data_IF_173350078309
#
_entry.id   IF_173350078309
#
_cell.length_a   1.000
_cell.length_b   1.000
_cell.length_c   1.000
_cell.angle_alpha   90.00
_cell.angle_beta   90.00
_cell.angle_gamma   90.00
#
_symmetry.space_group_name_H-M   'P 1'
#
loop_
_entity.id
_entity.type
_entity.pdbx_description
1 polymer ?
#
# COMPACT_ATOMS: atom_id res chain seq x y z
N UNK A 1 -1.98 11.72 1.52
CA UNK A 1 -0.61 11.10 2.08
C UNK A 1 0.82 11.17 1.88
N UNK A 2 1.32 11.82 2.33
CA UNK A 2 2.96 12.10 1.61
C UNK A 2 3.52 10.78 0.92
N UNK A 3 4.05 10.81 -0.34
CA UNK A 3 4.80 9.80 -0.81
C UNK A 3 5.70 8.99 -0.37
N UNK A 4 5.98 8.32 0.14
CA UNK A 4 7.78 7.71 0.45
C UNK A 4 9.16 8.20 -0.14
N UNK A 5 8.34 8.20 -1.64
CA UNK A 5 9.36 8.79 -2.29
C UNK A 5 9.49 10.07 -2.32
N UNK A 6 8.59 10.70 -1.62
CA UNK A 6 9.22 12.70 -1.33
C UNK A 6 10.12 12.38 0.09
N UNK A 7 10.58 11.32 0.37
CA UNK A 7 11.53 11.16 1.59
C UNK A 7 12.91 11.24 1.44
N UNK A 8 12.98 10.90 -0.07
CA UNK A 8 14.41 10.48 -0.76
C UNK A 8 14.54 11.61 -1.67
N UNK A 9 15.15 12.84 -1.40
CA UNK A 9 16.22 13.48 -2.72
C UNK A 9 17.32 12.68 -2.75
N UNK A 10 17.62 12.33 -4.32
CA UNK A 10 18.46 11.77 -4.81
C UNK A 10 20.07 12.48 -4.59
N UNK A 11 20.42 14.20 -4.27
CA UNK A 11 21.20 14.83 -4.38
C UNK A 11 21.50 15.53 -2.70
N UNK A 12 20.68 14.42 -2.11
CA UNK A 12 21.12 15.28 -0.68
C UNK A 12 22.29 14.79 0.10
N UNK A 13 23.02 15.86 0.87
CA UNK A 13 24.22 15.35 1.60
C UNK A 13 24.32 14.27 2.35
N UNK A 14 25.29 13.07 2.94
CA UNK A 14 25.04 11.81 3.34
C UNK A 14 24.51 12.12 4.85
N UNK A 15 25.03 13.37 5.49
CA UNK A 15 24.14 13.92 6.83
C UNK A 15 22.71 13.33 6.61
N UNK A 16 22.43 14.65 5.25
CA UNK A 16 20.72 14.77 5.38
C UNK A 16 20.46 13.00 5.08
N UNK A 17 20.81 12.16 3.80
CA UNK A 17 20.67 11.06 3.83
C UNK A 17 20.15 10.15 5.04
N UNK A 18 21.19 9.85 5.92
CA UNK A 18 20.96 9.37 7.07
C UNK A 18 19.90 10.21 8.12
N UNK A 19 19.68 11.10 8.19
CA UNK A 19 18.28 11.77 8.77
C UNK A 19 16.67 11.24 7.94
N UNK A 20 17.31 11.36 6.65
CA UNK A 20 16.30 10.82 6.05
C UNK A 20 15.62 9.65 6.25
N UNK A 21 16.70 8.27 6.48
CA UNK A 21 16.69 7.12 6.39
C UNK A 21 16.09 7.08 8.35
N UNK A 22 16.60 7.84 9.10
CA UNK A 22 16.33 7.44 10.18
C UNK A 22 14.58 7.68 10.19
N UNK A 23 14.08 8.85 9.60
CA UNK A 23 12.98 9.26 9.94
C UNK A 23 12.08 8.62 9.51
N UNK A 24 12.18 7.57 8.12
CA UNK A 24 11.78 6.89 7.48
C UNK A 24 11.59 5.60 8.31
N UNK A 25 12.70 4.84 8.98
CA UNK A 25 12.87 4.18 9.63
C UNK A 25 11.47 4.14 10.62
N UNK A 26 11.84 5.06 11.81
CA UNK A 26 11.22 5.40 12.80
C UNK A 26 9.33 5.64 11.94
N UNK A 27 9.42 5.74 11.24
CA UNK A 27 7.60 6.18 10.60
C UNK A 27 7.18 4.65 10.32
N UNK A 28 7.80 3.77 9.49
CA UNK A 28 7.78 2.11 9.49
C UNK A 28 7.33 1.53 10.97
N UNK A 29 8.34 1.82 11.47
CA UNK A 29 8.34 1.00 12.88
C UNK A 29 7.25 1.28 14.00
N UNK A 30 6.18 2.87 13.64
CA UNK A 30 5.65 3.64 14.49
C UNK A 30 4.18 2.49 13.93
N UNK A 31 3.94 2.33 12.64
CA UNK A 31 3.42 1.89 11.67
C UNK A 31 2.85 0.23 11.74
N UNK A 32 4.33 -0.25 12.30
CA UNK A 32 4.50 -1.87 12.23
C UNK A 32 3.19 -2.61 12.79
N UNK A 33 2.18 -2.30 13.64
CA UNK A 33 1.01 -2.78 13.99
C UNK A 33 0.60 -3.20 12.76
N UNK A 34 0.15 -1.77 11.69
CA UNK A 34 -1.37 -1.86 11.07
C UNK A 34 -0.67 -2.08 9.94
N UNK A 35 0.59 -2.75 9.51
CA UNK A 35 1.13 -3.13 8.38
C UNK A 35 1.68 -4.83 8.80
N UNK A 36 1.89 -5.35 9.98
CA UNK A 36 1.72 -6.65 10.53
C UNK A 36 0.40 -6.99 10.07
N UNK A 37 -0.56 -6.27 10.56
CA UNK A 37 -2.31 -6.82 10.50
C UNK A 37 -2.84 -7.11 9.09
N UNK A 38 -2.22 -6.23 8.11
CA UNK A 38 -2.48 -6.33 6.80
C UNK A 38 -1.78 -7.84 6.31
N UNK A 39 -0.70 -8.37 6.47
CA UNK A 39 0.00 -9.16 6.20
C UNK A 39 0.65 -10.54 6.58
N UNK A 40 0.54 -10.20 8.10
CA UNK A 40 0.71 -11.35 9.25
C UNK A 40 -0.78 -12.54 9.35
N UNK A 41 0.02 -13.79 8.88
CA UNK A 41 -0.53 -14.99 8.89
C UNK A 41 -2.15 -14.92 7.62
N UNK A 42 -1.70 -14.13 6.94
CA UNK A 42 -2.43 -14.17 5.25
C UNK A 42 -2.82 -15.29 4.90
N UNK A 43 -4.19 -15.90 4.83
CA UNK A 43 -4.45 -17.01 4.27
C UNK A 43 -5.93 -17.21 3.92
N UNK A 44 -6.29 -17.84 2.81
CA UNK A 44 -7.91 -18.26 2.01
C UNK A 44 -7.99 -16.51 1.68
N UNK A 45 -9.58 -16.50 2.05
CA UNK A 45 -10.26 -15.27 1.84
C UNK A 45 -9.49 -13.72 2.31
N UNK A 46 -8.79 -13.57 3.08
CA UNK A 46 -7.93 -12.87 3.95
C UNK A 46 -6.57 -12.09 2.44
N UNK A 47 -6.54 -13.12 1.47
CA UNK A 47 -5.71 -12.45 0.25
C UNK A 47 -6.94 -11.28 -0.38
N UNK A 48 -7.80 -11.49 -0.77
CA UNK A 48 -9.12 -11.08 -1.50
C UNK A 48 -8.88 -9.60 -1.05
N UNK A 49 -9.59 -10.03 0.69
CA UNK A 49 -9.44 -8.43 1.39
C UNK A 49 -8.83 -7.60 1.33
N UNK A 50 -7.42 -7.93 1.41
CA UNK A 50 -5.99 -7.57 1.45
C UNK A 50 -5.46 -6.73 -0.27
N UNK A 51 -5.61 -7.59 -1.01
CA UNK A 51 -6.00 -6.91 -2.55
C UNK A 51 -6.95 -5.44 -2.66
N UNK A 52 -7.93 -6.11 -2.18
CA UNK A 52 -9.02 -5.16 -2.18
C UNK A 52 -8.70 -3.67 -1.84
N UNK A 53 -8.07 -3.57 -0.28
CA UNK A 53 -7.89 -2.50 0.73
C UNK A 53 -6.38 -2.12 -0.35
N UNK A 54 -5.41 -2.59 -0.92
CA UNK A 54 -4.16 -2.27 -1.43
C UNK A 54 -4.86 -1.25 -2.53
N UNK A 55 -5.49 -2.20 -3.40
CA UNK A 55 -6.65 -1.39 -4.79
C UNK A 55 -6.92 -0.03 -4.27
N UNK A 56 -7.89 0.12 -3.44
CA UNK A 56 -8.56 1.12 -2.71
C UNK A 56 -7.53 2.17 -2.19
N UNK A 57 -6.63 1.93 -1.73
CA UNK A 57 -5.68 2.88 -0.71
C UNK A 57 -4.88 3.27 -2.31
N UNK A 58 -4.97 3.15 -3.33
CA UNK A 58 -4.01 3.30 -4.26
C UNK A 58 -2.80 2.51 -4.41
N UNK A 59 -2.41 1.84 -3.75
CA UNK A 59 -0.96 1.25 -3.77
C UNK A 59 -1.05 0.22 -5.00
N UNK A 60 -2.16 -0.26 -5.39
CA UNK A 60 -1.91 -1.34 -6.22
C UNK A 60 -3.10 0.15 -7.25
N UNK A 61 -2.62 -0.57 -8.96
CA UNK A 61 -3.14 0.35 -10.14
C UNK A 61 -3.91 -0.74 -10.75
N UNK A 62 -5.06 0.10 -12.07
CA UNK A 62 -5.75 -0.99 -12.92
C UNK A 62 -5.01 -2.03 -13.77
N UNK A 63 -3.54 -1.81 -13.68
CA UNK A 63 -2.63 -2.47 -14.71
C UNK A 63 -2.14 -3.73 -13.23
N UNK A 64 -2.23 -3.38 -11.89
CA UNK A 64 -1.47 -4.40 -11.56
C UNK A 64 -2.76 -5.53 -10.91
N UNK A 65 -3.78 -5.06 -11.30
CA UNK A 65 -4.84 -5.87 -10.59
C UNK A 65 -5.64 -6.69 -12.17
N UNK A 66 -4.86 -6.30 -13.23
CA UNK A 66 -5.43 -6.95 -14.91
C UNK A 66 -4.90 -8.47 -14.89
N UNK A 67 -3.48 -9.19 -13.62
CA UNK A 67 -3.30 -10.18 -13.91
C UNK A 67 -4.76 -11.28 -13.23
N UNK A 68 -5.28 -10.71 -12.58
CA UNK A 68 -6.40 -11.78 -12.40
C UNK A 68 -7.87 -11.70 -13.08
N UNK A 69 -8.07 -12.83 -13.36
CA UNK A 69 -9.47 -12.94 -14.13
C UNK A 69 -10.18 -12.34 -14.22
N UNK A 70 -11.01 -12.29 -15.08
CA UNK A 70 -12.17 -10.61 -15.56
C UNK A 70 -13.21 -11.36 -14.08
N UNK A 71 -13.74 -12.02 -13.48
CA UNK A 71 -14.08 -11.74 -12.47
C UNK A 71 -13.94 -11.27 -11.45
N UNK A 72 -13.02 -11.56 -10.69
CA UNK A 72 -12.17 -10.65 -9.49
C UNK A 72 -11.74 -9.62 -10.07
N UNK A 73 -11.18 -8.93 -11.74
CA UNK A 73 -11.06 -7.56 -11.84
C UNK A 73 -11.95 -6.95 -11.73
N UNK A 74 -12.89 -7.21 -12.16
CA UNK A 74 -14.36 -6.66 -12.26
C UNK A 74 -14.95 -6.23 -10.87
N UNK A 75 -15.11 -7.57 -10.18
CA UNK A 75 -15.18 -7.36 -8.87
C UNK A 75 -14.53 -6.44 -7.61
N UNK A 76 -13.09 -6.27 -7.76
CA UNK A 76 -12.50 -5.50 -7.23
C UNK A 76 -12.58 -3.96 -7.74
N UNK A 77 -13.16 -3.64 -8.99
CA UNK A 77 -13.51 -2.17 -9.52
C UNK A 77 -14.77 -2.07 -8.94
N UNK A 78 -15.63 -2.79 -8.58
CA UNK A 78 -17.34 -2.93 -8.10
C UNK A 78 -17.08 -2.32 -6.66
N UNK A 79 -16.30 -3.05 -6.12
CA UNK A 79 -16.03 -2.47 -4.53
C UNK A 79 -15.05 -1.20 -4.72
N UNK A 80 -14.62 -0.91 -5.00
CA UNK A 80 -13.74 -0.03 -4.80
C UNK A 80 -14.83 1.37 -5.05
N UNK A 81 -15.42 1.41 -6.17
CA UNK A 81 -16.75 2.16 -6.57
C UNK A 81 -17.85 2.11 -5.50
N UNK A 82 -18.00 1.01 -4.94
CA UNK A 82 -18.96 1.65 -3.56
C UNK A 82 -18.53 2.12 -2.28
N UNK A 83 -17.26 1.76 -2.06
CA UNK A 83 -16.31 2.62 -0.88
C UNK A 83 -16.20 4.13 -1.09
N UNK A 84 -16.01 4.32 -2.66
CA UNK A 84 -15.95 5.50 -2.58
C UNK A 84 -17.06 6.33 -2.79
N UNK A 85 -18.45 6.26 -2.89
CA UNK A 85 -19.64 6.38 -3.12
C UNK A 85 -20.05 6.76 -1.69
N UNK A 86 -19.48 5.99 -0.75
CA UNK A 86 -20.10 5.97 0.93
C UNK A 86 -19.75 7.45 1.54
#
# INVERSE_FOLDING_TARGET
MQSTKDFMNKNASAEDAHDAYLKLYDKVYQFDKHIARRYDGMSGGRYYITVCYLYYDGVLTDEDIREFDDEIYNKLKEDKEFFLKK
#
